data_IF_990179662843
#
_entry.id   IF_990179662843
#
_cell.length_a   1.000
_cell.length_b   1.000
_cell.length_c   1.000
_cell.angle_alpha   90.00
_cell.angle_beta   90.00
_cell.angle_gamma   90.00
#
_symmetry.space_group_name_H-M   'P 1'
#
loop_
_entity.id
_entity.type
_entity.pdbx_description
1 polymer ?
#
# COMPACT_ATOMS: atom_id res chain seq x y z
N UNK A 1 28.43 -19.59 47.26
CA UNK A 1 28.26 -20.30 46.35
C UNK A 1 26.68 -19.85 45.97
N UNK A 2 27.24 -19.45 44.23
CA UNK A 2 26.21 -18.95 44.12
C UNK A 2 25.43 -20.10 43.72
N UNK A 3 24.64 -20.49 44.04
CA UNK A 3 23.70 -21.63 43.15
C UNK A 3 23.03 -21.08 41.76
N UNK A 4 24.16 -20.85 40.95
CA UNK A 4 23.19 -20.88 39.20
C UNK A 4 22.09 -21.96 39.08
N UNK A 5 20.83 -21.42 38.94
CA UNK A 5 19.66 -22.22 38.75
C UNK A 5 19.99 -22.32 37.53
N UNK A 6 20.17 -23.79 36.93
CA UNK A 6 20.13 -23.76 34.89
C UNK A 6 18.56 -24.17 34.94
N UNK A 7 18.04 -23.26 34.91
CA UNK A 7 16.16 -23.44 34.17
C UNK A 7 16.73 -24.64 32.99
N UNK A 8 16.25 -25.74 33.47
CA UNK A 8 16.46 -26.75 31.94
C UNK A 8 14.92 -26.06 30.71
N UNK A 9 15.32 -26.06 29.91
CA UNK A 9 14.56 -25.28 28.60
C UNK A 9 13.62 -26.60 28.66
N UNK A 10 11.81 -26.45 28.35
CA UNK A 10 11.33 -27.40 27.92
C UNK A 10 11.11 -27.49 26.51
N UNK A 11 11.09 -28.52 25.71
CA UNK A 11 11.20 -28.42 24.28
C UNK A 11 9.90 -29.57 24.17
N UNK A 12 8.85 -29.15 23.33
CA UNK A 12 7.28 -29.91 23.09
C UNK A 12 7.38 -29.76 21.79
N UNK A 13 7.01 -30.97 21.17
CA UNK A 13 7.12 -31.25 19.80
C UNK A 13 5.69 -31.81 19.76
N UNK A 14 4.63 -30.50 18.77
CA UNK A 14 3.44 -31.45 18.67
C UNK A 14 3.76 -31.51 16.85
N UNK A 15 2.71 -32.59 16.28
CA UNK A 15 2.35 -32.62 15.26
C UNK A 15 1.33 -32.46 14.53
N UNK A 16 0.36 -32.30 14.09
CA UNK A 16 -1.04 -32.50 14.12
C UNK A 16 -1.09 -32.00 12.09
N UNK A 17 -2.23 -32.46 11.71
CA UNK A 17 -2.74 -31.86 9.88
C UNK A 17 -1.92 -30.60 9.78
N UNK A 18 -2.07 -29.48 10.27
CA UNK A 18 -1.70 -28.52 10.03
C UNK A 18 0.04 -27.90 10.12
N UNK A 19 1.08 -29.07 10.54
CA UNK A 19 2.45 -29.24 10.77
C UNK A 19 2.94 -29.18 11.54
N UNK A 20 3.96 -29.53 12.24
CA UNK A 20 5.08 -29.23 13.39
C UNK A 20 5.10 -28.31 13.90
N UNK A 21 4.25 -27.92 15.46
CA UNK A 21 4.69 -26.79 16.09
C UNK A 21 5.72 -27.41 17.15
N UNK A 22 7.00 -26.26 17.20
CA UNK A 22 8.23 -26.14 18.19
C UNK A 22 7.56 -25.52 19.49
N UNK A 23 7.33 -25.75 20.21
CA UNK A 23 7.26 -25.08 21.41
C UNK A 23 8.75 -24.69 22.58
N UNK A 24 8.79 -24.05 23.02
CA UNK A 24 9.76 -23.29 23.89
C UNK A 24 9.49 -23.02 25.02
N UNK A 25 9.43 -23.56 25.89
CA UNK A 25 8.42 -22.66 27.44
C UNK A 25 7.32 -22.56 27.40
N UNK A 26 6.89 -23.35 26.78
CA UNK A 26 5.25 -23.52 26.99
C UNK A 26 5.06 -21.73 25.79
N UNK A 27 6.05 -20.91 24.58
CA UNK A 27 5.39 -20.57 23.71
C UNK A 27 5.65 -21.20 22.33
N UNK A 28 4.77 -21.19 21.41
CA UNK A 28 5.16 -21.42 19.99
C UNK A 28 6.46 -21.19 19.61
N UNK A 29 7.24 -21.71 19.01
CA UNK A 29 9.29 -21.13 19.04
C UNK A 29 9.03 -21.42 17.29
N UNK A 30 8.36 -22.37 16.48
CA UNK A 30 8.35 -22.83 15.06
C UNK A 30 7.13 -23.36 14.53
N UNK A 31 6.78 -23.02 14.07
CA UNK A 31 5.50 -24.05 13.09
C UNK A 31 5.99 -24.64 11.68
N UNK A 32 6.53 -25.70 11.42
CA UNK A 32 6.85 -26.02 9.84
C UNK A 32 5.56 -26.86 9.41
N UNK A 33 5.39 -26.33 8.98
CA UNK A 33 4.19 -27.01 7.76
C UNK A 33 4.70 -27.31 6.39
N UNK A 34 5.28 -28.88 6.07
CA UNK A 34 5.93 -29.78 5.09
C UNK A 34 4.99 -29.48 4.00
N UNK A 35 5.60 -29.00 2.72
CA UNK A 35 4.36 -27.84 1.66
C UNK A 35 4.28 -27.16 1.62
N UNK A 36 4.45 -26.20 2.84
CA UNK A 36 3.24 -24.77 2.82
C UNK A 36 4.54 -23.87 1.86
N UNK A 37 4.10 -23.39 0.39
CA UNK A 37 4.40 -22.49 -0.31
C UNK A 37 4.10 -21.39 0.10
N UNK A 38 5.17 -20.43 0.43
CA UNK A 38 4.64 -18.78 0.99
C UNK A 38 5.31 -17.62 -0.41
N UNK A 39 4.71 -17.03 -0.41
CA UNK A 39 4.79 -15.56 -1.49
C UNK A 39 5.29 -14.52 -0.46
N UNK A 40 6.46 -13.77 -0.56
CA UNK A 40 6.67 -12.37 -0.16
C UNK A 40 7.37 -11.45 -0.67
N UNK A 41 7.68 -10.09 -0.23
CA UNK A 41 7.96 -9.34 -1.45
C UNK A 41 8.91 -8.51 -0.59
N UNK A 42 9.52 -7.34 -0.96
CA UNK A 42 10.64 -6.68 -0.59
C UNK A 42 9.51 -4.90 -0.64
N UNK A 43 9.54 -4.71 0.49
CA UNK A 43 8.55 -3.38 0.29
C UNK A 43 9.31 -2.09 0.01
N UNK A 44 8.56 -1.49 -1.45
CA UNK A 44 9.70 -0.60 -1.88
C UNK A 44 9.60 0.51 -1.01
N UNK A 45 10.66 1.82 -1.41
CA UNK A 45 10.57 3.26 -0.40
C UNK A 45 9.37 3.81 -0.53
N UNK A 46 9.48 4.84 -0.11
CA UNK A 46 8.38 6.19 0.20
C UNK A 46 7.48 5.35 1.00
N UNK A 47 6.71 6.64 0.73
CA UNK A 47 5.67 6.89 2.19
C UNK A 47 4.27 5.54 2.13
N UNK A 48 3.86 5.26 3.15
CA UNK A 48 2.75 4.32 3.54
C UNK A 48 2.07 3.86 1.87
N UNK A 49 1.88 5.13 1.47
CA UNK A 49 0.86 4.76 0.07
C UNK A 49 1.55 3.78 -0.90
N UNK A 50 2.93 3.82 -1.02
CA UNK A 50 3.73 3.05 -2.19
C UNK A 50 3.67 2.02 -1.53
N UNK A 51 4.13 1.85 -0.22
CA UNK A 51 3.86 0.21 0.36
C UNK A 51 2.58 -0.32 0.62
N UNK A 52 1.71 0.44 0.72
CA UNK A 52 0.44 -0.20 0.12
C UNK A 52 0.04 -0.72 -1.08
N UNK A 53 0.31 -0.05 -1.97
CA UNK A 53 0.57 -0.74 -3.05
C UNK A 53 0.83 -2.11 -3.37
N UNK A 54 2.52 -1.91 -3.29
CA UNK A 54 3.07 -3.55 -3.15
C UNK A 54 2.39 -4.75 -2.43
N UNK A 55 2.04 -4.21 -1.07
CA UNK A 55 0.95 -5.11 0.03
C UNK A 55 -0.33 -5.71 -0.83
N UNK A 56 -1.37 -4.40 -1.46
CA UNK A 56 -2.21 -5.14 -2.14
C UNK A 56 -1.97 -6.28 -3.14
N UNK A 57 -1.25 -5.88 -4.00
CA UNK A 57 -0.36 -7.22 -5.29
C UNK A 57 -0.23 -8.21 -4.93
N UNK A 58 0.52 -8.44 -3.40
CA UNK A 58 1.29 -9.51 -3.11
C UNK A 58 -0.06 -9.99 -2.15
N UNK A 59 -0.79 -9.37 -1.81
CA UNK A 59 -2.35 -9.98 -1.31
C UNK A 59 -3.34 -11.21 -2.41
N UNK A 60 -3.13 -10.22 -3.55
CA UNK A 60 -3.91 -10.38 -5.14
C UNK A 60 -3.23 -11.82 -5.85
N UNK A 61 -1.93 -12.00 -5.76
CA UNK A 61 -0.76 -12.93 -5.99
C UNK A 61 -1.10 -14.01 -5.03
N UNK A 62 -0.88 -13.51 -3.57
CA UNK A 62 -1.00 -14.69 -2.98
C UNK A 62 -1.97 -15.69 -3.04
N UNK A 63 -3.20 -15.20 -3.32
CA UNK A 63 -4.61 -15.25 -3.23
C UNK A 63 -4.80 -16.30 -4.62
N UNK A 64 -4.19 -15.47 -6.17
CA UNK A 64 -4.59 -16.39 -6.86
C UNK A 64 -3.22 -17.67 -7.02
N UNK A 65 -2.08 -17.51 -6.26
CA UNK A 65 -0.68 -18.45 -6.71
C UNK A 65 -1.35 -19.73 -5.68
N UNK A 66 -1.87 -19.09 -4.24
CA UNK A 66 -2.17 -20.20 -3.57
C UNK A 66 -1.41 -20.17 -2.55
N UNK A 67 -0.84 -19.42 -1.97
CA UNK A 67 0.45 -19.22 -1.18
C UNK A 67 0.66 -18.33 -0.22
N UNK A 68 0.38 -18.72 1.03
CA UNK A 68 0.65 -18.55 2.38
C UNK A 68 1.82 -17.01 2.00
N UNK A 69 1.10 -15.67 2.87
CA UNK A 69 1.58 -14.12 2.48
C UNK A 69 2.45 -14.12 3.39
N UNK A 70 3.86 -13.33 3.44
CA UNK A 70 4.46 -13.30 4.83
C UNK A 70 4.45 -11.92 4.25
N UNK A 71 3.96 -10.97 5.13
CA UNK A 71 3.77 -9.73 5.23
C UNK A 71 5.15 -9.13 5.87
N UNK A 72 5.36 -7.86 5.24
CA UNK A 72 6.94 -6.92 6.10
C UNK A 72 5.69 -5.92 6.48
N UNK A 73 6.95 -5.34 7.44
CA UNK A 73 6.27 -4.31 8.59
C UNK A 73 6.42 -2.79 7.43
N UNK A 74 6.14 -1.63 8.27
CA UNK A 74 5.85 -0.24 7.38
C UNK A 74 7.22 0.35 7.75
N UNK A 75 7.74 0.87 6.49
CA UNK A 75 8.66 1.99 6.85
C UNK A 75 8.24 3.36 7.06
N UNK A 76 8.35 4.01 7.74
CA UNK A 76 7.62 5.38 8.41
C UNK A 76 8.43 6.22 6.91
N UNK A 77 7.75 7.32 6.39
CA UNK A 77 8.09 8.04 5.33
C UNK A 77 9.39 9.45 5.83
N UNK A 78 9.00 9.75 7.36
CA UNK A 78 10.11 10.34 7.62
C UNK A 78 11.62 9.76 7.83
N UNK A 79 11.48 8.65 8.56
CA UNK A 79 12.99 7.86 8.42
C UNK A 79 13.28 7.88 7.51
N UNK A 80 12.68 6.93 6.31
CA UNK A 80 13.14 7.00 4.75
C UNK A 80 13.63 8.46 4.34
N UNK A 81 13.22 10.13 3.99
CA UNK A 81 13.55 10.98 4.54
C UNK A 81 14.79 11.55 5.16
N UNK A 82 14.75 10.75 6.12
CA UNK A 82 15.91 11.14 6.97
C UNK A 82 17.09 10.66 6.19
N UNK A 83 16.95 9.52 5.86
CA UNK A 83 17.96 8.13 5.22
C UNK A 83 18.60 8.76 3.84
N UNK A 84 17.51 9.21 3.32
CA UNK A 84 17.58 9.76 1.89
C UNK A 84 18.98 10.80 2.13
N UNK A 85 18.61 11.87 2.54
CA UNK A 85 18.88 13.07 2.88
C UNK A 85 20.61 12.76 3.79
N UNK A 86 20.47 11.87 4.46
CA UNK A 86 21.74 11.63 5.19
C UNK A 86 23.28 10.44 4.49
N UNK A 87 22.26 9.49 3.53
CA UNK A 87 23.07 8.28 3.01
C UNK A 87 23.06 8.94 1.74
N UNK A 88 23.04 10.10 0.72
CA UNK A 88 22.53 10.44 -0.62
C UNK A 88 21.77 9.56 -1.33
N UNK A 89 20.77 8.73 -1.10
CA UNK A 89 20.58 7.98 -1.73
C UNK A 89 19.39 7.97 -2.33
N UNK A 90 18.67 7.13 -3.31
CA UNK A 90 17.18 7.08 -3.80
C UNK A 90 16.50 6.80 -2.85
N UNK A 91 14.90 7.23 -2.96
CA UNK A 91 14.29 6.77 -1.78
C UNK A 91 13.63 5.50 -2.22
N UNK A 92 14.40 4.09 -2.73
CA UNK A 92 14.14 2.87 -2.92
C UNK A 92 14.27 1.96 -2.35
N UNK A 93 13.66 0.52 -2.67
CA UNK A 93 13.98 -0.45 -1.38
C UNK A 93 14.93 -0.56 -0.67
N UNK A 94 16.62 -0.36 -1.01
CA UNK A 94 17.38 0.20 -0.52
C UNK A 94 17.37 0.94 1.17
N UNK A 95 16.77 1.70 0.70
CA UNK A 95 16.56 2.86 1.80
C UNK A 95 15.84 1.35 3.18
N UNK A 96 14.50 0.88 2.84
CA UNK A 96 14.05 0.16 3.57
C UNK A 96 14.94 -0.95 4.05
N UNK A 97 15.75 -1.46 3.13
CA UNK A 97 16.48 -2.34 3.98
C UNK A 97 17.86 -1.95 4.84
N UNK A 98 18.14 -0.81 5.39
CA UNK A 98 18.77 0.00 6.22
C UNK A 98 18.46 0.25 7.60
N UNK A 99 16.92 0.27 7.55
CA UNK A 99 16.27 0.12 8.77
C UNK A 99 16.50 -0.70 9.76
N UNK A 100 16.42 -0.27 11.44
CA UNK A 100 16.41 -1.30 11.92
C UNK A 100 15.20 -2.06 12.53
N UNK A 101 14.85 -2.93 13.05
CA UNK A 101 13.38 -3.20 13.41
C UNK A 101 12.81 -2.68 14.28
N UNK A 102 13.35 -1.66 15.18
CA UNK A 102 12.69 -0.92 16.15
C UNK A 102 12.83 0.02 15.50
N UNK A 103 12.53 0.67 13.79
CA UNK A 103 12.49 1.91 13.30
C UNK A 103 10.99 1.47 12.23
N UNK A 104 10.84 -0.03 11.94
CA UNK A 104 9.81 -0.15 11.20
C UNK A 104 8.42 -0.83 12.44
N UNK A 105 7.32 -0.24 11.68
CA UNK A 105 5.76 -0.53 12.40
C UNK A 105 5.12 -1.92 11.61
N UNK A 106 4.86 -2.74 12.92
CA UNK A 106 4.54 -3.60 12.24
C UNK A 106 3.12 -3.36 11.44
N UNK A 107 2.62 -4.31 10.65
CA UNK A 107 1.60 -4.18 9.43
C UNK A 107 0.17 -4.50 9.95
N UNK A 108 0.76 -5.58 11.17
CA UNK A 108 -0.99 -5.30 12.34
C UNK A 108 -1.12 -4.52 12.66
N UNK A 109 -0.22 -3.35 13.02
CA UNK A 109 -0.43 -1.86 14.20
C UNK A 109 -1.30 -0.99 12.81
N UNK A 110 -1.61 -1.38 11.46
CA UNK A 110 -1.72 -0.48 10.45
C UNK A 110 -3.26 -1.68 9.49
N UNK A 111 -2.96 -2.54 9.51
CA UNK A 111 -4.01 -3.11 8.89
C UNK A 111 -4.81 -4.67 9.67
N UNK A 112 -5.78 -5.08 9.62
CA UNK A 112 -6.49 -5.97 10.37
C UNK A 112 -6.13 -7.45 9.75
N UNK A 113 -4.76 -7.83 10.24
CA UNK A 113 -4.06 -9.29 9.42
C UNK A 113 -5.16 -10.57 9.91
N UNK A 114 -6.18 -10.17 11.11
CA UNK A 114 -6.97 -11.25 11.27
C UNK A 114 -8.01 -11.51 10.41
N UNK A 115 -8.71 -10.28 9.79
CA UNK A 115 -9.60 -10.02 8.85
C UNK A 115 -9.48 -10.42 7.45
N UNK A 116 -7.61 -10.18 7.08
CA UNK A 116 -7.14 -10.63 6.49
C UNK A 116 -7.03 -12.25 5.72
N UNK A 117 -6.40 -12.58 6.99
CA UNK A 117 -6.68 -14.14 7.13
C UNK A 117 -7.92 -15.27 6.49
N UNK A 118 -8.86 -14.61 6.57
CA UNK A 118 -10.15 -15.06 6.54
C UNK A 118 -10.19 -15.59 4.73
N UNK A 119 -9.13 -14.54 4.06
CA UNK A 119 -8.91 -14.67 2.77
C UNK A 119 -7.38 -15.19 2.12
N UNK A 120 -6.75 -14.92 2.56
CA UNK A 120 -5.37 -15.75 2.59
C UNK A 120 -4.68 -15.99 3.97
N UNK A 121 -4.09 -17.50 3.92
CA UNK A 121 -3.10 -17.31 4.93
C UNK A 121 -2.01 -16.18 5.31
N UNK A 122 -1.91 -15.57 6.37
CA UNK A 122 -0.78 -14.48 6.15
C UNK A 122 0.08 -15.06 7.57
N UNK A 123 1.34 -14.74 7.55
CA UNK A 123 2.25 -14.19 8.42
C UNK A 123 3.11 -13.11 8.80
N UNK A 124 3.14 -12.86 9.31
CA UNK A 124 3.55 -11.50 10.09
C UNK A 124 5.33 -11.13 10.01
N UNK A 125 6.28 -10.65 9.53
CA UNK A 125 7.19 -10.57 10.28
C UNK A 125 7.44 -8.86 11.02
N UNK A 126 8.08 -8.82 11.77
CA UNK A 126 8.57 -7.81 12.58
C UNK A 126 10.09 -7.21 12.80
N UNK A 127 11.20 -8.44 12.36
CA UNK A 127 12.13 -8.50 11.94
C UNK A 127 12.39 -6.84 10.41
N UNK A 128 13.97 -6.53 10.84
CA UNK A 128 14.46 -6.02 9.78
C UNK A 128 14.19 -6.96 8.63
N UNK A 129 14.53 -6.24 7.42
CA UNK A 129 14.91 -7.23 6.22
C UNK A 129 16.08 -7.83 5.94
N UNK A 130 17.10 -7.69 6.80
CA UNK A 130 18.53 -8.29 6.68
C UNK A 130 18.09 -9.57 7.29
N UNK A 131 17.52 -9.39 9.13
CA UNK A 131 16.86 -10.52 9.70
C UNK A 131 16.09 -11.33 8.99
N UNK A 132 15.00 -11.18 8.22
CA UNK A 132 13.71 -11.59 7.53
C UNK A 132 14.37 -12.52 6.23
N UNK A 133 15.70 -12.13 5.55
CA UNK A 133 16.76 -12.70 4.64
C UNK A 133 17.10 -13.91 5.23
N UNK A 134 18.02 -13.53 6.41
CA UNK A 134 18.60 -14.93 7.16
C UNK A 134 17.95 -15.70 7.95
N UNK A 135 16.33 -15.45 8.30
CA UNK A 135 15.25 -16.04 8.91
C UNK A 135 14.97 -16.96 7.89
N UNK A 136 14.84 -17.06 6.65
CA UNK A 136 14.08 -17.89 5.74
C UNK A 136 15.36 -18.30 4.88
N UNK A 137 16.60 -17.90 5.30
CA UNK A 137 17.57 -18.64 4.10
C UNK A 137 17.58 -20.00 3.65
N UNK A 138 16.91 -20.56 4.54
CA UNK A 138 17.36 -22.06 4.69
C UNK A 138 15.84 -22.88 3.87
N UNK A 139 15.26 -21.86 2.81
CA UNK A 139 13.91 -22.52 2.11
C UNK A 139 14.66 -22.36 0.72
N UNK A 140 14.20 -22.90 -0.30
CA UNK A 140 14.33 -22.70 -1.82
C UNK A 140 13.74 -21.55 -2.26
N UNK A 141 14.45 -20.37 -3.00
CA UNK A 141 14.02 -19.01 -3.26
C UNK A 141 13.68 -18.85 -4.58
N UNK A 142 12.25 -18.88 -4.97
CA UNK A 142 11.91 -18.19 -6.71
C UNK A 142 11.90 -16.73 -6.80
N UNK A 143 13.17 -16.25 -7.17
CA UNK A 143 13.29 -14.33 -7.19
C UNK A 143 12.65 -13.80 -8.12
N UNK A 144 11.70 -13.05 -8.11
CA UNK A 144 10.95 -12.79 -9.32
C UNK A 144 11.06 -11.02 -9.08
N UNK A 145 11.71 -10.33 -10.29
CA UNK A 145 12.07 -9.41 -10.28
C UNK A 145 11.49 -8.07 -11.39
N UNK A 146 10.45 -7.96 -11.54
CA UNK A 146 10.49 -7.48 -12.79
C UNK A 146 9.57 -5.35 -12.70
N UNK A 147 10.17 -4.07 -13.81
CA UNK A 147 9.99 -3.40 -13.28
C UNK A 147 8.74 -2.82 -14.28
N UNK A 148 7.96 -2.67 -13.75
CA UNK A 148 5.91 -2.41 -14.14
C UNK A 148 6.21 -0.56 -15.12
N UNK A 149 7.28 -0.07 -14.89
CA UNK A 149 7.77 1.28 -16.09
C UNK A 149 8.03 0.68 -17.55
N UNK A 150 8.96 -0.21 -17.56
CA UNK A 150 9.41 -0.35 -18.70
C UNK A 150 8.22 -1.82 -19.83
N UNK A 151 7.50 -2.79 -19.10
CA UNK A 151 6.76 -3.43 -19.09
C UNK A 151 5.27 -3.60 -18.17
N UNK A 152 4.64 -4.75 -18.41
CA UNK A 152 3.47 -5.27 -17.98
C UNK A 152 3.35 -6.55 -17.63
N UNK A 153 2.45 -6.54 -16.19
CA UNK A 153 2.06 -7.82 -15.90
C UNK A 153 0.64 -8.20 -16.76
N UNK A 154 0.50 -9.38 -16.79
CA UNK A 154 -0.81 -9.82 -17.36
C UNK A 154 -1.25 -11.21 -16.77
N UNK A 155 -2.76 -11.95 -16.49
CA UNK A 155 -2.76 -12.96 -16.25
C UNK A 155 -2.37 -14.25 -16.37
N UNK A 156 -2.25 -14.07 -17.90
CA UNK A 156 -2.05 -15.19 -18.62
C UNK A 156 -1.56 -14.47 -20.12
N UNK A 157 -0.36 -14.73 -20.23
CA UNK A 157 0.43 -14.05 -21.74
C UNK A 157 -0.94 -14.65 -22.85
N UNK A 158 -1.16 -14.01 -23.74
CA UNK A 158 -1.83 -14.34 -25.18
C UNK A 158 -1.31 -15.48 -25.98
N UNK A 159 -1.68 -16.25 -26.59
CA UNK A 159 -1.53 -16.93 -27.50
C UNK A 159 -0.80 -16.03 -29.06
N UNK A 160 0.00 -16.70 -29.59
CA UNK A 160 0.82 -15.95 -30.77
C UNK A 160 -0.47 -15.53 -31.64
N UNK A 161 -1.44 -16.06 -31.60
CA UNK A 161 -2.55 -16.17 -32.82
C UNK A 161 -3.53 -15.09 -32.17
N UNK A 162 -3.39 -14.74 -30.91
CA UNK A 162 -4.76 -13.52 -30.27
C UNK A 162 -4.64 -12.33 -30.48
N UNK A 163 -4.43 -11.90 -31.49
CA UNK A 163 -4.33 -10.56 -32.46
C UNK A 163 -5.24 -9.26 -31.34
N UNK A 164 -6.24 -9.51 -31.22
CA UNK A 164 -7.33 -8.69 -30.53
C UNK A 164 -6.62 -8.10 -28.83
N UNK A 165 -6.10 -9.64 -28.54
CA UNK A 165 -5.36 -9.21 -26.98
C UNK A 165 -4.23 -8.65 -27.06
N UNK A 166 -3.20 -8.90 -28.49
CA UNK A 166 -1.61 -8.14 -28.81
C UNK A 166 -2.33 -6.28 -28.89
N UNK A 167 -3.40 -6.26 -29.71
CA UNK A 167 -3.24 -5.23 -29.90
C UNK A 167 -3.86 -3.95 -28.76
N UNK A 168 -5.03 -5.12 -28.40
CA UNK A 168 -5.02 -4.17 -26.57
C UNK A 168 -3.65 -3.70 -25.72
N UNK A 169 -2.75 -4.83 -25.82
CA UNK A 169 -1.39 -4.68 -24.54
C UNK A 169 -0.63 -3.60 -25.75
N UNK A 170 -0.46 -3.80 -27.05
CA UNK A 170 0.13 -2.25 -27.23
C UNK A 170 -0.76 -1.23 -27.23
N UNK A 171 -1.52 -0.71 -27.46
CA UNK A 171 -2.23 0.12 -26.96
C UNK A 171 -1.93 0.94 -25.66
N UNK A 172 -2.34 0.06 -24.91
CA UNK A 172 -2.22 0.25 -23.74
C UNK A 172 -0.70 0.39 -22.78
N UNK A 173 0.56 -0.07 -23.41
CA UNK A 173 1.69 0.38 -23.07
C UNK A 173 2.13 1.73 -24.09
N UNK A 174 1.40 1.56 -25.42
CA UNK A 174 1.64 3.28 -25.91
C UNK A 174 1.15 4.14 -24.97
N UNK A 175 -0.01 3.98 -24.39
CA UNK A 175 -0.43 5.02 -23.71
C UNK A 175 -0.43 5.38 -22.22
N UNK A 176 -0.01 4.56 -21.33
CA UNK A 176 0.53 4.28 -20.18
C UNK A 176 1.52 4.18 -19.73
N UNK A 177 2.87 3.40 -20.52
CA UNK A 177 3.93 3.43 -20.18
C UNK A 177 4.79 4.66 -20.41
N UNK A 178 6.12 5.30 -19.73
CA UNK A 178 6.69 6.42 -19.86
C UNK A 178 8.07 5.73 -21.29
N UNK A 179 7.96 6.69 -22.37
CA UNK A 179 8.97 6.95 -23.03
C UNK A 179 10.24 5.88 -22.41
N UNK A 180 10.77 4.86 -23.44
CA UNK A 180 12.26 4.66 -22.79
C UNK A 180 13.09 5.71 -22.27
N UNK A 181 13.73 4.90 -21.44
CA UNK A 181 15.07 5.61 -20.73
C UNK A 181 14.74 6.52 -19.68
N UNK A 182 13.00 7.27 -19.68
CA UNK A 182 13.16 8.18 -18.55
C UNK A 182 12.39 7.58 -17.61
N UNK A 183 12.97 6.71 -16.16
CA UNK A 183 12.81 6.24 -14.62
C UNK A 183 13.46 7.44 -13.92
N UNK A 184 12.38 7.82 -13.03
CA UNK A 184 13.01 8.08 -11.43
C UNK A 184 13.92 7.01 -11.11
N UNK A 185 15.03 7.88 -10.40
CA UNK A 185 15.57 7.39 -9.83
C UNK A 185 15.48 6.10 -8.86
N UNK A 186 14.47 6.28 -8.02
CA UNK A 186 13.88 5.37 -7.24
C UNK A 186 13.02 3.90 -7.96
N UNK A 187 13.02 4.09 -9.13
CA UNK A 187 12.23 3.72 -9.87
C UNK A 187 13.24 2.24 -10.94
N UNK A 188 14.59 2.56 -10.90
CA UNK A 188 15.82 2.07 -11.64
C UNK A 188 15.93 0.91 -11.24
N UNK A 189 15.14 -0.26 -10.86
CA UNK A 189 14.99 -1.35 -10.52
C UNK A 189 15.29 -2.33 -11.05
N UNK A 190 15.27 -3.57 -10.73
CA UNK A 190 15.69 -4.82 -11.79
C UNK A 190 16.28 -4.87 -12.70
N UNK A 191 17.96 -4.74 -12.53
CA UNK A 191 18.52 -4.11 -13.59
C UNK A 191 18.84 -5.12 -14.20
N UNK A 192 18.18 -6.70 -14.25
CA UNK A 192 18.44 -7.50 -15.45
C UNK A 192 17.99 -7.24 -16.21
N UNK A 193 16.24 -6.92 -16.10
CA UNK A 193 15.43 -6.30 -16.85
C UNK A 193 15.51 -4.73 -17.64
N UNK A 194 16.17 -4.29 -17.15
CA UNK A 194 16.41 -2.95 -17.28
C UNK A 194 17.62 -3.03 -18.30
N UNK A 195 18.57 -3.60 -18.30
CA UNK A 195 19.86 -4.42 -19.11
C UNK A 195 19.11 -4.79 -20.40
N UNK A 196 18.46 -5.65 -20.54
CA UNK A 196 17.63 -6.56 -21.49
C UNK A 196 16.74 -5.60 -22.20
N UNK A 197 15.89 -4.77 -21.71
CA UNK A 197 15.31 -4.16 -22.55
C UNK A 197 15.10 -2.69 -22.72
N UNK A 198 16.96 -1.28 -22.34
CA UNK A 198 16.53 -0.47 -22.92
C UNK A 198 17.15 0.15 -24.01
N UNK A 199 17.44 -0.94 -24.73
CA UNK A 199 18.03 -0.75 -25.93
C UNK A 199 16.33 -1.74 -26.93
N UNK A 200 15.37 -2.34 -26.46
CA UNK A 200 15.01 -3.56 -27.33
C UNK A 200 14.11 -2.51 -27.46
N UNK A 201 13.23 -2.69 -29.16
CA UNK A 201 12.21 -2.07 -29.61
C UNK A 201 10.63 -2.56 -28.84
N UNK A 202 10.81 -3.35 -28.24
CA UNK A 202 9.81 -4.28 -27.60
C UNK A 202 9.49 -4.22 -26.47
N UNK A 203 8.48 -3.89 -25.51
CA UNK A 203 8.59 -4.16 -24.14
C UNK A 203 7.93 -5.40 -23.92
N UNK A 204 8.62 -5.78 -22.39
CA UNK A 204 8.09 -6.96 -22.12
C UNK A 204 6.79 -6.95 -21.69
N UNK A 205 6.13 -8.15 -21.44
CA UNK A 205 5.02 -8.64 -21.39
C UNK A 205 5.40 -10.51 -19.80
N UNK A 206 5.13 -10.12 -18.92
CA UNK A 206 5.33 -11.26 -17.35
C UNK A 206 3.51 -11.41 -17.80
N UNK A 207 3.57 -12.93 -17.48
CA UNK A 207 2.27 -13.75 -17.19
C UNK A 207 2.57 -14.09 -15.91
N UNK A 208 1.43 -13.75 -15.33
CA UNK A 208 1.11 -14.11 -13.90
C UNK A 208 0.99 -15.64 -13.97
N UNK A 209 -0.25 -16.15 -14.60
CA UNK A 209 0.17 -18.05 -14.58
C UNK A 209 1.58 -18.60 -15.65
N UNK A 210 1.76 -17.55 -16.40
CA UNK A 210 2.94 -18.09 -17.24
C UNK A 210 4.06 -18.35 -16.46
N UNK A 211 4.85 -17.74 -15.79
CA UNK A 211 5.85 -17.65 -14.78
C UNK A 211 5.71 -17.93 -13.51
N UNK A 212 4.39 -17.90 -12.69
CA UNK A 212 4.42 -18.13 -11.19
C UNK A 212 3.57 -19.38 -10.95
N UNK A 213 2.96 -20.28 -11.51
CA UNK A 213 1.43 -20.75 -11.30
C UNK A 213 2.49 -22.23 -11.15
N UNK A 214 3.96 -22.68 -11.94
CA UNK A 214 4.31 -24.14 -11.71
C UNK A 214 5.69 -24.07 -11.00
N UNK A 215 6.12 -22.69 -10.24
CA UNK A 215 7.39 -22.61 -9.63
C UNK A 215 7.05 -23.26 -8.18
N UNK A 216 7.97 -24.14 -8.06
CA UNK A 216 8.44 -25.64 -7.09
C UNK A 216 8.93 -25.16 -5.67
N UNK A 217 9.69 -23.52 -6.10
CA UNK A 217 10.39 -23.06 -4.65
C UNK A 217 9.63 -22.72 -3.29
N UNK A 218 9.97 -22.82 -2.02
CA UNK A 218 9.29 -23.01 -1.46
C UNK A 218 8.57 -21.12 -0.71
N UNK A 219 9.47 -20.41 -1.40
CA UNK A 219 9.29 -18.90 -1.29
C UNK A 219 9.47 -18.61 -2.59
N UNK A 220 8.50 -18.02 -3.29
CA UNK A 220 8.47 -16.95 -4.58
C UNK A 220 8.73 -15.17 -3.60
N UNK A 221 9.41 -14.84 -3.76
CA UNK A 221 9.82 -13.43 -3.60
C UNK A 221 10.09 -12.37 -4.65
N UNK A 222 9.34 -11.48 -4.27
CA UNK A 222 9.34 -10.10 -5.29
C UNK A 222 10.27 -9.08 -4.81
N UNK A 223 11.42 -8.93 -5.73
CA UNK A 223 12.90 -7.84 -5.23
C UNK A 223 12.80 -6.84 -5.32
N UNK A 224 13.56 -6.36 -4.69
CA UNK A 224 13.80 -4.72 -5.37
C UNK A 224 13.02 -3.88 -5.27
N UNK A 225 11.33 -4.28 -4.82
CA UNK A 225 10.05 -3.36 -4.51
C UNK A 225 9.71 -3.30 -5.69
N UNK A 226 9.70 -4.10 -6.46
CA UNK A 226 9.07 -4.85 -7.95
C UNK A 226 7.79 -4.86 -7.90
N UNK A 227 6.45 -5.01 -6.41
CA UNK A 227 5.66 -5.34 -6.49
C UNK A 227 4.98 -3.80 -6.23
N UNK A 228 5.49 -2.97 -6.24
CA UNK A 228 5.18 -1.39 -6.13
C UNK A 228 5.59 -1.44 -7.91
N UNK A 229 4.51 -1.91 -8.22
CA UNK A 229 3.27 -2.29 -9.64
C UNK A 229 1.94 -1.45 -9.75
N UNK A 230 1.80 -0.01 -10.34
CA UNK A 230 0.57 0.71 -10.53
C UNK A 230 -0.56 -0.32 -11.16
N UNK A 231 0.09 -1.11 -11.98
CA UNK A 231 -1.31 -1.84 -12.86
C UNK A 231 -0.86 -3.06 -13.43
N UNK A 232 -1.21 -4.01 -13.01
CA UNK A 232 -1.73 -5.73 -13.30
C UNK A 232 -2.72 -6.06 -13.90
N UNK A 233 -2.44 -6.16 -15.09
CA UNK A 233 -3.31 -6.42 -16.34
C UNK A 233 -3.86 -7.38 -16.57
N UNK A 234 -5.39 -7.84 -17.07
CA UNK A 234 -6.17 -8.87 -17.06
C UNK A 234 -6.95 -9.01 -18.48
N UNK A 235 -7.13 -10.20 -18.93
CA UNK A 235 -8.34 -10.53 -19.81
C UNK A 235 -9.31 -11.11 -18.96
N UNK A 236 -9.46 -11.74 -17.91
CA UNK A 236 -10.51 -12.68 -17.59
C UNK A 236 -11.05 -11.39 -16.32
N UNK A 237 -12.05 -10.87 -17.03
CA UNK A 237 -13.15 -9.85 -15.90
C UNK A 237 -13.88 -10.30 -14.66
N UNK A 238 -13.42 -11.29 -15.29
CA UNK A 238 -14.68 -12.48 -13.61
C UNK A 238 -13.67 -12.22 -12.22
N UNK A 239 -11.99 -12.38 -12.48
CA UNK A 239 -10.83 -12.57 -11.70
C UNK A 239 -10.90 -11.10 -11.21
N UNK A 240 -11.10 -10.25 -12.16
CA UNK A 240 -10.28 -8.56 -12.03
C UNK A 240 -11.98 -8.24 -10.36
N UNK A 241 -13.32 -8.52 -11.16
CA UNK A 241 -13.90 -8.31 -10.08
C UNK A 241 -13.81 -9.18 -8.39
N UNK A 242 -13.26 -10.25 -8.66
CA UNK A 242 -12.59 -10.67 -7.57
C UNK A 242 -12.42 -10.31 -6.90
N UNK A 243 -11.19 -9.80 -7.31
CA UNK A 243 -10.35 -9.02 -6.78
C UNK A 243 -10.07 -7.75 -6.41
N UNK A 244 -10.99 -6.97 -7.11
CA UNK A 244 -11.84 -6.10 -6.59
C UNK A 244 -12.24 -5.91 -4.97
N UNK A 245 -13.45 -7.12 -4.76
CA UNK A 245 -13.54 -8.01 -3.72
C UNK A 245 -13.08 -7.75 -2.73
N UNK A 246 -12.09 -8.86 -3.23
CA UNK A 246 -10.99 -9.23 -1.97
C UNK A 246 -10.20 -8.14 -1.37
N UNK A 247 -9.73 -7.18 -2.26
CA UNK A 247 -9.35 -5.55 -1.57
C UNK A 247 -10.19 -5.12 -0.59
N UNK A 248 -11.20 -4.66 -1.05
CA UNK A 248 -12.22 -3.79 -0.65
C UNK A 248 -13.20 -4.26 0.72
N UNK A 249 -12.98 -5.69 0.96
CA UNK A 249 -13.76 -6.61 2.10
C UNK A 249 -12.45 -6.63 2.60
N UNK A 250 -11.45 -7.69 2.62
CA UNK A 250 -10.77 -7.80 3.39
C UNK A 250 -8.78 -7.18 3.45
N UNK A 251 -9.28 -5.97 3.04
CA UNK A 251 -7.86 -5.32 2.87
C UNK A 251 -8.23 -3.95 3.87
N UNK A 252 -9.32 -4.17 5.36
CA UNK A 252 -9.30 -3.02 6.16
C UNK A 252 -8.12 -2.60 7.45
N UNK A 253 -8.54 -1.31 7.61
CA UNK A 253 -7.50 -0.87 8.89
C UNK A 253 -7.56 -1.82 10.02
N UNK A 254 -6.49 -1.43 10.70
CA UNK A 254 -6.33 -2.16 12.00
C UNK A 254 -7.84 -1.90 12.94
N UNK A 255 -8.31 -2.38 13.80
CA UNK A 255 -9.69 -1.68 14.84
C UNK A 255 -9.25 -0.82 15.77
N UNK A 256 -7.95 -0.23 15.69
CA UNK A 256 -7.48 0.82 17.26
C UNK A 256 -7.75 1.91 15.84
N UNK A 257 -7.27 2.14 14.79
CA UNK A 257 -7.22 2.54 13.65
C UNK A 257 -8.57 3.53 13.41
N UNK A 258 -9.56 2.26 13.21
CA UNK A 258 -10.66 2.63 12.49
C UNK A 258 -12.02 3.39 13.83
N UNK A 259 -11.61 2.65 15.28
CA UNK A 259 -11.91 3.28 16.38
C UNK A 259 -11.59 4.87 16.61
N UNK A 260 -10.43 5.05 16.40
CA UNK A 260 -10.24 6.67 16.38
C UNK A 260 -10.34 7.18 15.62
N UNK A 261 -10.62 6.71 14.16
CA UNK A 261 -11.58 7.47 13.17
C UNK A 261 -12.67 7.63 13.80
N UNK A 262 -13.97 6.36 14.26
CA UNK A 262 -15.10 6.61 14.56
C UNK A 262 -14.88 7.72 15.07
N UNK A 263 -14.02 7.97 16.72
CA UNK A 263 -14.01 9.17 17.64
C UNK A 263 -13.95 10.38 16.82
N UNK A 264 -12.91 10.53 16.33
CA UNK A 264 -12.96 11.53 15.60
C UNK A 264 -14.53 12.25 14.64
N UNK A 265 -14.66 11.75 14.03
CA UNK A 265 -16.38 11.31 13.31
C UNK A 265 -17.34 11.42 14.03
N UNK A 266 -17.86 11.19 15.13
CA UNK A 266 -18.41 11.12 15.87
C UNK A 266 -18.27 12.53 16.75
N UNK A 267 -16.64 13.04 16.94
CA UNK A 267 -16.76 14.70 17.49
C UNK A 267 -17.22 15.90 16.17
N UNK A 268 -16.95 15.57 15.20
CA UNK A 268 -17.40 16.27 13.99
C UNK A 268 -18.42 16.32 13.56
N UNK A 269 -19.27 15.41 13.55
CA UNK A 269 -20.65 15.15 13.93
C UNK A 269 -20.66 15.29 11.69
N UNK A 270 -22.14 14.60 11.72
CA UNK A 270 -22.55 14.78 10.33
C UNK A 270 -23.80 15.19 10.03
N UNK A 271 -23.69 16.23 8.73
CA UNK A 271 -22.88 16.03 7.61
C UNK A 271 -21.45 17.11 8.15
N UNK A 272 -20.23 16.67 7.55
CA UNK A 272 -19.23 17.77 7.59
C UNK A 272 -18.04 17.64 6.69
N UNK A 273 -17.54 18.73 5.89
CA UNK A 273 -16.75 19.19 4.66
C UNK A 273 -15.62 18.10 4.82
N UNK A 274 -14.71 18.24 3.89
CA UNK A 274 -12.92 17.91 4.25
C UNK A 274 -11.92 18.85 3.04
N UNK A 275 -11.03 19.29 3.32
CA UNK A 275 -10.30 19.44 2.38
C UNK A 275 -8.86 18.67 2.60
N UNK A 276 -7.90 18.95 1.61
CA UNK A 276 -6.67 18.21 1.90
C UNK A 276 -5.60 19.02 0.90
N UNK A 277 -4.91 19.92 1.87
CA UNK A 277 -3.85 21.06 1.36
C UNK A 277 -2.27 20.52 1.32
N UNK A 278 -1.88 20.02 0.46
CA UNK A 278 -0.43 19.89 0.53
C UNK A 278 0.77 21.54 0.12
N UNK A 279 1.20 21.65 0.72
CA UNK A 279 1.98 23.04 0.21
C UNK A 279 3.58 22.72 0.52
N UNK A 280 3.75 21.80 1.34
CA UNK A 280 5.13 21.91 1.36
C UNK A 280 6.57 21.35 0.39
N UNK A 281 6.55 20.34 0.07
CA UNK A 281 7.52 19.71 -0.97
C UNK A 281 7.06 19.00 -2.26
N UNK A 282 5.57 19.63 -2.49
CA UNK A 282 5.01 18.70 -3.90
C UNK A 282 5.31 20.22 -5.20
N UNK A 283 5.97 20.24 -6.39
CA UNK A 283 5.82 21.39 -7.08
C UNK A 283 4.79 22.06 -7.59
N UNK A 284 3.34 20.98 -7.65
CA UNK A 284 2.46 21.11 -8.42
C UNK A 284 1.34 22.09 -7.65
N UNK A 285 1.42 21.81 -5.72
CA UNK A 285 0.18 21.86 -5.02
C UNK A 285 0.91 23.54 -4.49
N UNK A 286 1.87 24.02 -4.09
CA UNK A 286 2.65 24.94 -3.60
C UNK A 286 2.27 26.10 -3.84
N UNK A 287 2.25 26.31 -5.51
CA UNK A 287 1.53 27.57 -6.15
C UNK A 287 0.27 27.73 -5.53
N UNK A 288 -0.70 27.19 -5.34
CA UNK A 288 -2.10 27.25 -5.36
C UNK A 288 -2.30 28.29 -4.32
N UNK A 289 -3.22 29.00 -4.55
CA UNK A 289 -3.94 29.58 -3.37
C UNK A 289 -5.14 29.65 -2.83
N UNK A 290 -5.29 29.81 -1.61
CA UNK A 290 -6.43 29.71 -0.89
C UNK A 290 -7.80 29.69 -2.07
N UNK A 291 -7.97 30.66 -2.87
CA UNK A 291 -9.24 30.94 -3.83
C UNK A 291 -9.60 29.71 -4.67
N UNK A 292 -8.41 28.52 -4.75
CA UNK A 292 -8.70 27.65 -5.55
C UNK A 292 -9.83 26.56 -5.00
N UNK A 293 -9.47 26.59 -3.52
CA UNK A 293 -10.22 25.13 -2.73
C UNK A 293 -11.26 25.60 -2.19
N UNK A 294 -11.59 27.56 -2.22
CA UNK A 294 -12.74 28.32 -1.50
C UNK A 294 -13.50 27.93 -2.74
N UNK A 295 -13.11 28.21 -4.23
CA UNK A 295 -13.74 28.16 -5.05
C UNK A 295 -14.65 26.56 -5.69
N UNK A 296 -14.07 25.40 -5.22
CA UNK A 296 -14.12 24.42 -5.44
C UNK A 296 -14.92 23.98 -4.34
N UNK A 297 -15.01 24.18 -3.28
CA UNK A 297 -15.79 24.35 -1.86
C UNK A 297 -17.24 24.94 -2.26
N UNK A 298 -17.17 26.56 -2.56
CA UNK A 298 -18.39 27.10 -3.24
C UNK A 298 -19.18 26.18 -4.23
N UNK A 299 -18.67 26.02 -5.78
CA UNK A 299 -18.91 25.52 -6.59
C UNK A 299 -19.64 23.86 -5.96
N UNK A 300 -19.66 23.35 -4.98
CA UNK A 300 -20.92 22.24 -4.71
C UNK A 300 -21.62 22.92 -3.09
N UNK A 301 -21.71 23.91 -3.13
CA UNK A 301 -22.56 24.76 -2.09
C UNK A 301 -22.07 24.40 -0.92
N UNK A 302 -21.00 23.94 -0.30
CA UNK A 302 -20.29 23.14 0.47
C UNK A 302 -20.80 23.63 2.05
N UNK A 303 -20.58 25.34 1.79
CA UNK A 303 -21.36 25.54 3.16
C UNK A 303 -22.94 25.95 3.50
N UNK A 304 -23.24 25.51 2.34
CA UNK A 304 -25.13 25.78 3.04
C UNK A 304 -25.13 24.47 3.35
N UNK A 305 -24.65 22.88 3.23
CA UNK A 305 -24.67 21.40 3.38
C UNK A 305 -24.00 21.81 5.07
N UNK A 306 -23.30 22.46 5.14
CA UNK A 306 -22.71 22.00 7.03
C UNK A 306 -21.40 23.68 6.88
N UNK A 307 -21.43 24.22 8.17
CA UNK A 307 -20.20 24.82 8.22
C UNK A 307 -18.88 23.96 8.64
N UNK A 308 -18.83 23.06 8.96
CA UNK A 308 -18.11 22.09 9.65
C UNK A 308 -17.34 21.51 8.34
N UNK A 309 -15.68 21.88 8.21
CA UNK A 309 -14.81 21.44 7.60
C UNK A 309 -13.27 21.44 8.16
N UNK A 310 -13.21 20.12 7.74
CA UNK A 310 -11.88 19.54 8.49
C UNK A 310 -10.86 19.81 7.74
N UNK A 311 -9.40 20.25 8.00
CA UNK A 311 -8.46 20.17 7.17
C UNK A 311 -7.32 19.30 7.39
N UNK A 312 -7.21 18.42 6.53
CA UNK A 312 -5.70 17.87 6.69
C UNK A 312 -4.62 18.17 5.73
N UNK A 313 -3.64 18.78 6.41
CA UNK A 313 -2.57 19.95 5.73
C UNK A 313 -1.11 19.86 6.40
N UNK A 314 -0.07 20.30 5.46
CA UNK A 314 1.38 19.99 6.13
C UNK A 314 1.79 21.34 6.00
N UNK A 315 0.66 22.34 5.85
CA UNK A 315 0.86 23.60 6.50
C UNK A 315 0.64 23.99 7.76
N UNK A 316 1.92 24.66 8.56
CA UNK A 316 1.72 25.15 9.61
C UNK A 316 1.33 26.37 10.14
N UNK A 317 1.81 26.95 9.23
CA UNK A 317 0.67 28.57 9.87
C UNK A 317 -0.69 28.50 9.74
N UNK A 318 -1.33 28.26 10.50
CA UNK A 318 -2.95 28.34 10.49
C UNK A 318 -3.46 29.59 9.90
N UNK A 319 -2.84 30.92 10.08
CA UNK A 319 -3.44 31.79 9.58
C UNK A 319 -3.41 31.71 7.92
N UNK A 320 -3.16 31.17 7.22
CA UNK A 320 -2.72 30.95 5.86
C UNK A 320 -4.73 30.38 5.89
N UNK A 321 -5.23 29.60 6.48
CA UNK A 321 -6.72 29.50 6.38
C UNK A 321 -7.80 30.66 6.76
N UNK A 322 -7.42 31.26 7.37
CA UNK A 322 -8.20 32.65 7.58
C UNK A 322 -9.18 32.51 6.50
N UNK A 323 -9.09 33.02 5.34
CA UNK A 323 -10.20 33.20 4.28
C UNK A 323 -11.54 32.51 4.50
N UNK A 324 -11.15 30.78 4.92
CA UNK A 324 -11.81 29.80 5.20
C UNK A 324 -13.06 29.98 6.14
N UNK A 325 -12.47 30.76 7.37
CA UNK A 325 -12.96 31.07 7.99
C UNK A 325 -14.25 32.63 8.08
N UNK A 326 -13.55 32.98 6.99
CA UNK A 326 -14.04 34.30 6.41
C UNK A 326 -15.42 33.89 5.29
N UNK A 327 -15.59 32.76 5.23
CA UNK A 327 -16.68 32.38 4.29
C UNK A 327 -17.60 31.50 4.96
N UNK A 328 -17.24 31.52 6.25
CA UNK A 328 -18.13 30.54 7.05
C UNK A 328 -18.32 29.43 7.94
N UNK A 329 -17.14 29.01 7.91
CA UNK A 329 -16.37 27.39 8.13
C UNK A 329 -16.01 27.56 9.51
N UNK A 330 -16.60 26.47 10.05
CA UNK A 330 -15.60 26.13 11.22
C UNK A 330 -14.75 25.15 11.26
N UNK A 331 -13.50 25.98 11.73
CA UNK A 331 -12.27 24.79 10.59
C UNK A 331 -11.62 24.01 12.13
N UNK A 332 -11.64 22.78 11.64
CA UNK A 332 -10.91 22.04 12.61
C UNK A 332 -10.04 20.86 12.07
N UNK A 333 -9.00 20.75 12.47
CA UNK A 333 -7.15 20.62 12.26
C UNK A 333 -7.48 19.23 12.92
N UNK A 334 -5.76 18.68 12.58
CA UNK A 334 -5.72 17.02 13.56
C UNK A 334 -5.76 17.71 14.76
N UNK A 335 -4.76 18.66 15.64
CA UNK A 335 -4.62 19.13 16.68
C UNK A 335 -5.91 19.30 17.44
N UNK A 336 -7.02 19.27 16.76
CA UNK A 336 -8.20 19.66 17.55
C UNK A 336 -8.85 18.37 18.45
N UNK A 337 -7.98 17.12 17.66
CA UNK A 337 -8.40 15.62 18.29
C UNK A 337 -7.17 14.53 18.84
N UNK A 338 -6.15 15.77 19.15
CA UNK A 338 -5.12 15.00 19.48
C UNK A 338 -5.12 13.70 20.41
N UNK A 339 -5.66 13.76 21.49
CA UNK A 339 -6.26 12.71 22.18
C UNK A 339 -6.40 11.36 21.03
N UNK A 340 -7.16 11.34 20.01
CA UNK A 340 -7.53 10.25 19.08
C UNK A 340 -6.50 10.22 18.25
N UNK A 341 -6.03 11.16 17.42
CA UNK A 341 -4.60 11.38 15.94
C UNK A 341 -3.35 11.19 16.44
N UNK A 342 -3.10 11.93 17.57
CA UNK A 342 -1.88 11.84 18.28
C UNK A 342 -1.53 10.79 19.19
N UNK A 343 -0.84 9.90 18.36
CA UNK A 343 -0.58 8.68 19.89
C UNK A 343 0.40 8.58 20.46
N UNK A 344 0.45 9.15 21.42
CA UNK A 344 1.05 9.70 22.46
C UNK A 344 2.12 8.48 23.32
N UNK A 345 1.93 7.34 23.02
CA UNK A 345 2.34 5.89 22.94
C UNK A 345 2.70 5.23 22.03
N UNK A 346 3.22 5.79 20.63
CA UNK A 346 3.72 5.46 19.27
C UNK A 346 4.96 6.31 19.29
N UNK A 347 6.06 5.37 19.05
CA UNK A 347 7.30 5.96 18.72
C UNK A 347 7.21 7.18 17.72
N UNK A 348 8.23 7.92 18.01
CA UNK A 348 7.89 9.64 17.43
C UNK A 348 8.17 9.40 15.75
N UNK A 349 8.71 8.30 15.79
CA UNK A 349 9.11 7.67 13.77
C UNK A 349 7.97 7.94 13.00
N UNK A 350 6.76 7.23 13.69
CA UNK A 350 5.51 6.53 13.36
C UNK A 350 4.38 7.79 13.29
N UNK A 351 4.41 8.66 14.44
CA UNK A 351 3.25 9.75 14.64
C UNK A 351 2.81 10.34 13.06
N UNK A 352 3.74 10.92 12.63
CA UNK A 352 3.00 11.72 11.52
C UNK A 352 2.45 10.86 10.08
N UNK A 353 2.47 9.57 9.89
CA UNK A 353 2.49 8.38 9.34
C UNK A 353 0.98 8.54 9.67
N UNK A 354 0.82 7.51 11.20
CA UNK A 354 -0.38 7.07 11.31
C UNK A 354 -1.53 8.39 12.02
N UNK A 355 -1.20 9.76 11.69
CA UNK A 355 -1.77 10.92 11.59
C UNK A 355 -2.19 10.80 10.14
N UNK A 356 -1.56 11.11 9.38
CA UNK A 356 -1.98 11.22 7.71
C UNK A 356 -2.88 9.98 7.05
N UNK A 357 -2.75 8.52 8.13
CA UNK A 357 -3.58 7.75 7.79
C UNK A 357 -5.23 7.68 8.20
N UNK A 358 -5.09 8.15 9.61
CA UNK A 358 -6.23 8.41 10.04
C UNK A 358 -6.79 9.50 9.04
N UNK A 359 -6.57 10.55 9.10
CA UNK A 359 -6.55 12.19 8.35
C UNK A 359 -7.39 11.42 6.93
N UNK A 360 -6.31 10.46 6.07
CA UNK A 360 -6.95 10.21 5.06
C UNK A 360 -8.51 8.91 5.49
N UNK A 361 -8.61 8.47 5.89
CA UNK A 361 -9.70 8.49 6.97
C UNK A 361 -10.84 9.21 6.87
N UNK A 362 -10.87 9.57 7.68
CA UNK A 362 -11.67 11.23 8.40
C UNK A 362 -12.09 11.72 7.04
N UNK A 363 -11.26 11.77 6.14
CA UNK A 363 -11.83 13.28 4.66
C UNK A 363 -12.29 11.84 3.95
N UNK A 364 -11.94 10.68 4.00
CA UNK A 364 -12.85 10.09 2.96
C UNK A 364 -14.20 9.79 3.63
N UNK A 365 -14.64 10.28 4.66
CA UNK A 365 -15.96 10.33 5.12
C UNK A 365 -16.67 11.58 5.23
N UNK A 366 -16.22 12.62 4.35
CA UNK A 366 -16.96 13.82 4.30
C UNK A 366 -18.27 13.81 3.58
N UNK A 367 -19.02 14.39 3.40
CA UNK A 367 -19.98 14.54 2.64
C UNK A 367 -19.34 15.36 0.86
N UNK A 368 -18.89 16.36 1.41
CA UNK A 368 -17.86 17.10 0.44
C UNK A 368 -15.91 16.87 0.57
N UNK A 369 -15.59 16.59 -0.35
CA UNK A 369 -14.07 16.58 -0.28
C UNK A 369 -13.53 17.07 -1.78
N UNK A 370 -12.41 18.12 -1.08
CA UNK A 370 -11.81 18.78 -2.04
C UNK A 370 -10.32 18.24 -1.66
N UNK A 371 -9.65 18.09 -2.85
CA UNK A 371 -8.23 17.50 -2.32
C UNK A 371 -7.14 18.15 -3.75
N UNK A 372 -5.43 18.23 -3.11
CA UNK A 372 -4.52 18.94 -3.88
C UNK A 372 -4.17 17.93 -5.08
N UNK A 373 -4.12 18.24 -6.02
CA UNK A 373 -3.85 17.78 -7.88
C UNK A 373 -2.36 17.07 -7.23
N UNK A 374 -2.70 15.74 -7.92
CA UNK A 374 -1.07 15.09 -8.16
C UNK A 374 -0.75 14.22 -6.65
N UNK A 375 -1.26 14.55 -5.28
CA UNK A 375 -1.06 14.25 -4.03
C UNK A 375 -1.60 12.70 -4.47
N UNK A 376 -0.43 11.60 -4.06
CA UNK A 376 -0.71 10.23 -3.38
C UNK A 376 -1.85 10.03 -2.23
N UNK A 377 -1.56 11.13 -1.42
CA UNK A 377 -2.48 11.43 -0.57
C UNK A 377 -4.10 12.05 -0.52
N UNK A 378 -4.42 12.77 -1.36
CA UNK A 378 -5.78 12.96 -2.40
C UNK A 378 -5.79 11.51 -2.90
N UNK A 379 -5.37 10.98 -3.73
CA UNK A 379 -5.76 10.26 -4.86
C UNK A 379 -6.28 8.92 -3.82
N UNK A 380 -5.36 8.75 -2.23
CA UNK A 380 -5.92 7.57 -1.55
C UNK A 380 -6.84 7.65 -0.73
N UNK A 381 -7.57 8.99 -0.61
CA UNK A 381 -8.54 9.59 0.05
C UNK A 381 -10.02 9.82 -0.99
N UNK A 382 -9.45 9.64 -2.39
CA UNK A 382 -11.08 9.18 -3.49
C UNK A 382 -11.44 7.69 -3.31
N UNK A 383 -9.99 7.16 -3.66
CA UNK A 383 -10.35 5.51 -3.49
C UNK A 383 -10.66 5.38 -2.19
N UNK A 384 -10.64 5.77 -0.89
CA UNK A 384 -11.27 5.47 -0.11
C UNK A 384 -12.66 5.56 -0.04
N UNK A 385 -13.14 7.09 -0.64
CA UNK A 385 -14.59 7.09 -0.57
C UNK A 385 -15.21 6.14 -1.88
N UNK A 386 -14.68 5.75 -2.89
CA UNK A 386 -15.31 5.05 -3.81
C UNK A 386 -15.62 3.94 -3.09
N UNK A 387 -14.30 3.31 -2.05
CA UNK A 387 -15.01 2.10 -0.99
C UNK A 387 -15.87 2.47 -0.62
N UNK A 388 -15.73 3.29 0.12
CA UNK A 388 -16.55 3.42 1.21
C UNK A 388 -18.49 3.45 0.43
N UNK A 389 -18.31 3.53 -0.53
CA UNK A 389 -19.72 3.98 -1.70
C UNK A 389 -19.82 2.32 -2.64
N UNK A 390 -18.82 1.40 -2.51
CA UNK A 390 -18.70 0.31 -3.55
C UNK A 390 -19.49 -0.51 -2.78
N UNK A 391 -20.53 -1.14 -3.73
CA UNK A 391 -21.24 -2.38 -3.62
C UNK A 391 -20.94 -3.42 -4.17
N UNK A 392 -20.78 -3.47 -5.74
CA UNK A 392 -20.15 -4.28 -6.63
C UNK A 392 -19.46 -4.11 -7.83
N UNK A 393 -19.13 -4.67 -8.89
CA UNK A 393 -18.96 -4.10 -10.10
C UNK A 393 -17.22 -3.24 -10.27
N UNK A 394 -17.13 -3.21 -11.31
CA UNK A 394 -15.74 -3.00 -11.76
C UNK A 394 -15.58 -1.36 -10.86
N UNK A 395 -13.71 -1.80 -10.46
CA UNK A 395 -13.06 -0.27 -10.21
C UNK A 395 -12.72 0.16 -11.31
N UNK A 396 -12.90 1.24 -11.81
CA UNK A 396 -11.42 2.22 -12.68
C UNK A 396 -10.28 2.77 -12.22
N UNK A 397 -9.38 3.00 -12.97
CA UNK A 397 -8.17 3.67 -12.35
C UNK A 397 -8.67 5.06 -12.13
N UNK A 398 -8.22 6.21 -11.08
CA UNK A 398 -7.12 5.38 -10.22
C UNK A 398 -7.01 5.28 -9.04
N UNK A 399 -8.54 4.50 -8.83
CA UNK A 399 -9.16 3.28 -7.87
C UNK A 399 -8.45 2.33 -7.32
N UNK A 400 -7.76 1.36 -8.07
CA UNK A 400 -7.23 0.29 -7.96
C UNK A 400 -5.92 -0.05 -9.09
N UNK A 401 -5.01 -0.59 -8.49
CA UNK A 401 -3.81 -1.05 -9.52
C UNK A 401 -4.54 -2.80 -10.62
N UNK A 402 -5.26 -3.07 -10.12
CA UNK A 402 -5.88 -4.15 -10.64
C UNK A 402 -6.86 -3.68 -11.90
N UNK A 403 -6.34 -4.14 -13.26
CA UNK A 403 -7.09 -3.42 -14.28
C UNK A 403 -7.62 -4.34 -15.49
N UNK A 404 -8.73 -4.80 -15.55
CA UNK A 404 -9.17 -5.22 -16.86
C UNK A 404 -9.21 -4.32 -18.05
N UNK A 405 -8.21 -5.53 -19.37
CA UNK A 405 -8.18 -4.66 -20.15
C UNK A 405 -8.84 -4.78 -21.56
N UNK A 406 -9.72 -5.18 -21.27
CA UNK A 406 -11.08 -5.47 -22.26
C UNK A 406 -11.55 -4.59 -23.45
N UNK A 407 -12.10 -4.70 -23.99
CA UNK A 407 -12.81 -3.71 -25.09
C UNK A 407 -14.15 -2.98 -24.85
N UNK A 408 -14.92 -3.40 -23.82
CA UNK A 408 -16.01 -2.68 -23.50
C UNK A 408 -16.17 -2.35 -21.81
N UNK A 409 -15.70 -1.16 -21.49
CA UNK A 409 -16.54 -0.37 -20.62
C UNK A 409 -17.47 0.93 -20.76
N UNK A 410 -17.86 0.98 -22.39
CA UNK A 410 -19.06 2.09 -22.77
C UNK A 410 -20.15 1.55 -22.08
N UNK A 411 -20.69 2.37 -21.15
CA UNK A 411 -21.75 2.52 -20.27
C UNK A 411 -21.54 1.76 -18.83
N UNK A 412 -21.18 2.39 -18.08
CA UNK A 412 -21.26 2.27 -16.36
C UNK A 412 -21.50 3.26 -15.63
#
# INVERSE_FOLDING_TARGET
MVHRMIRKLKFIIFKDQRGIMVYIDGRVACEINPGARYLSYQPPGGGWNNQRVAFENAVVLAKLLNRTLIVHPLAPHQEILRLKRSRRVSAGYEIYNMLPAEKLLPLSGVIDLKGLSKLVPVKETTSSHVEFVDKYKHLTWGRVCHNGLIGMWVDAIPRATDEEKWQLLRQHMETNLPSHGDLPLYRRICKGDLKQFDNSSGRPVWGIKDELSNRSEDMLYFAEGSLYNRELLFFDKKTVLNTHEWIMRFIRFAPDIRKRVMDVLEALGHPFNAIHVRRTDHPSSFRMKQDFWLQRLKVREAVNLTKTLYIATDEEDKAWFKPFSDAGYNLYFAEDFDDQLRLRHVNSAFVQDMLGLCEQLVCAHADHFVGSYYSTFTMFIKRLRKQLSWKKGLLHKPYTSIVWIGTSDSKG
#
